data_IF_835155720412
#
_entry.id   IF_835155720412
#
_cell.length_a   1.000
_cell.length_b   1.000
_cell.length_c   1.000
_cell.angle_alpha   90.00
_cell.angle_beta   90.00
_cell.angle_gamma   90.00
#
_symmetry.space_group_name_H-M   'P 1'
#
loop_
_entity.id
_entity.type
_entity.pdbx_description
1 polymer ?
#
# COMPACT_ATOMS: atom_id res chain seq x y z
N UNK A 1 -33.02 -43.16 -17.46
CA UNK A 1 -31.81 -42.99 -16.49
C UNK A 1 -31.05 -42.47 -16.94
N UNK A 2 -29.94 -41.04 -17.16
CA UNK A 2 -29.62 -41.19 -15.85
C UNK A 2 -29.39 -39.32 -15.63
N UNK A 3 -30.16 -38.78 -14.74
CA UNK A 3 -29.41 -37.52 -13.97
C UNK A 3 -28.30 -36.89 -14.76
N UNK A 4 -28.63 -35.84 -15.47
CA UNK A 4 -27.87 -34.14 -16.02
C UNK A 4 -27.90 -33.61 -14.50
N UNK A 5 -26.41 -34.06 -14.09
CA UNK A 5 -26.02 -33.14 -12.95
C UNK A 5 -25.31 -31.75 -12.78
N UNK A 6 -26.06 -31.39 -12.33
CA UNK A 6 -25.88 -29.75 -13.02
C UNK A 6 -24.68 -29.28 -11.85
N UNK A 7 -23.66 -28.46 -12.78
CA UNK A 7 -22.67 -27.86 -12.30
C UNK A 7 -23.10 -26.85 -12.00
N UNK A 8 -23.23 -26.61 -10.55
CA UNK A 8 -23.35 -25.14 -9.75
C UNK A 8 -21.62 -24.81 -9.64
N UNK A 9 -21.14 -23.68 -10.21
CA UNK A 9 -19.92 -23.58 -10.25
C UNK A 9 -20.41 -22.23 -9.32
N UNK A 10 -20.35 -22.14 -7.98
CA UNK A 10 -20.81 -20.96 -6.72
C UNK A 10 -19.06 -19.93 -7.47
N UNK A 11 -19.03 -19.41 -8.20
CA UNK A 11 -18.11 -18.20 -8.02
C UNK A 11 -17.73 -17.14 -6.91
N UNK A 12 -17.02 -17.63 -6.07
CA UNK A 12 -16.18 -17.32 -4.78
C UNK A 12 -15.97 -15.66 -5.48
N UNK A 13 -16.79 -14.80 -5.32
CA UNK A 13 -16.34 -13.40 -5.26
C UNK A 13 -16.03 -13.39 -4.14
N UNK A 14 -14.51 -13.40 -3.76
CA UNK A 14 -13.63 -12.47 -2.88
C UNK A 14 -13.33 -11.18 -3.49
N UNK A 15 -14.19 -10.46 -2.46
CA UNK A 15 -13.79 -8.96 -2.96
C UNK A 15 -12.70 -8.94 -2.92
N UNK A 16 -11.82 -8.48 -3.77
CA UNK A 16 -10.22 -7.19 -3.98
C UNK A 16 -10.51 -6.53 -3.18
N UNK A 17 -10.03 -6.22 -2.11
CA UNK A 17 -10.06 -5.01 -1.39
C UNK A 17 -9.04 -4.32 -2.08
N UNK A 18 -9.37 -3.63 -3.21
CA UNK A 18 -8.25 -2.49 -3.66
C UNK A 18 -7.36 -2.19 -2.75
N UNK A 19 -5.99 -2.69 -2.47
CA UNK A 19 -5.42 -2.04 -1.67
C UNK A 19 -5.17 -0.18 -1.91
N UNK A 20 -5.24 0.55 -1.78
CA UNK A 20 -4.96 2.18 -2.10
C UNK A 20 -4.15 2.67 -1.42
N UNK A 21 -2.93 3.27 -2.20
CA UNK A 21 -1.98 3.67 -1.32
C UNK A 21 -2.37 4.51 -0.76
N UNK A 22 -1.53 4.94 0.83
CA UNK A 22 -1.69 5.49 1.53
C UNK A 22 -2.39 7.20 0.96
N UNK A 23 -3.03 7.84 1.82
CA UNK A 23 -3.69 9.06 1.64
C UNK A 23 -2.30 10.29 2.43
N UNK A 24 -2.51 11.11 1.61
CA UNK A 24 -1.76 12.09 2.55
C UNK A 24 -2.67 12.57 3.76
N UNK A 25 -2.05 12.79 4.92
CA UNK A 25 -2.75 12.92 6.37
C UNK A 25 -2.74 11.53 6.86
N UNK A 26 -2.48 10.22 6.40
CA UNK A 26 -2.93 9.02 6.99
C UNK A 26 -1.27 9.16 7.65
N UNK A 27 -1.85 8.53 9.30
CA UNK A 27 -0.65 8.09 9.81
C UNK A 27 0.12 6.55 9.82
N UNK A 28 0.79 6.71 9.41
CA UNK A 28 2.11 5.11 9.25
C UNK A 28 3.11 5.02 10.16
N UNK A 29 3.22 6.08 11.26
CA UNK A 29 3.99 6.12 11.95
C UNK A 29 5.47 6.65 11.80
N UNK A 30 6.18 6.81 12.86
CA UNK A 30 7.35 7.56 13.09
C UNK A 30 9.05 7.00 13.14
N UNK A 31 8.62 5.47 12.97
CA UNK A 31 9.78 4.59 13.01
C UNK A 31 9.04 3.84 11.80
N UNK A 32 10.82 2.85 11.06
CA UNK A 32 10.36 1.98 9.47
C UNK A 32 9.97 0.99 9.73
N UNK A 33 9.90 0.80 10.90
CA UNK A 33 8.92 -0.82 11.18
C UNK A 33 7.41 -0.82 11.06
N UNK A 34 7.11 0.25 12.06
CA UNK A 34 5.50 0.85 11.84
C UNK A 34 5.23 1.50 10.56
N UNK A 35 6.21 2.49 10.03
CA UNK A 35 5.92 3.05 8.58
C UNK A 35 5.84 1.38 7.33
N UNK A 36 6.75 0.58 7.27
CA UNK A 36 6.84 -0.53 7.00
C UNK A 36 5.29 -1.04 6.59
N UNK A 37 5.29 -1.79 8.03
CA UNK A 37 3.98 -2.44 8.27
C UNK A 37 2.13 -1.66 8.06
N UNK A 38 2.24 -0.47 8.14
CA UNK A 38 1.59 0.38 7.89
C UNK A 38 0.83 0.80 6.08
N UNK A 39 2.20 0.87 5.51
CA UNK A 39 2.13 1.39 3.80
C UNK A 39 1.98 0.08 3.00
N UNK A 40 2.54 -1.33 3.61
CA UNK A 40 2.42 -2.77 2.86
C UNK A 40 1.26 -3.00 3.11
N UNK A 41 0.48 -2.64 4.35
CA UNK A 41 -1.20 -2.78 4.95
C UNK A 41 -1.65 -1.93 3.15
N UNK A 42 -1.32 -0.55 3.23
CA UNK A 42 -1.96 0.12 2.48
C UNK A 42 -1.48 -0.67 0.90
N UNK A 43 -0.74 -1.21 0.29
CA UNK A 43 -0.41 -1.65 -1.12
C UNK A 43 0.56 -0.73 -1.37
N UNK A 44 1.27 -0.56 -0.80
CA UNK A 44 3.28 0.60 -0.90
C UNK A 44 4.12 -0.60 0.30
N UNK A 45 4.19 -1.33 -1.18
CA UNK A 45 5.69 -2.59 -0.91
C UNK A 45 7.30 -1.27 -0.67
N UNK A 46 7.35 -1.26 0.44
CA UNK A 46 8.44 -0.53 1.03
C UNK A 46 9.98 -0.95 0.86
N UNK A 47 10.63 -0.47 -0.53
CA UNK A 47 12.18 -1.26 -0.95
C UNK A 47 13.21 -0.34 0.32
N UNK A 48 13.08 0.52 0.80
CA UNK A 48 14.04 1.64 1.33
C UNK A 48 13.24 2.94 2.25
N UNK A 49 13.83 3.44 2.97
CA UNK A 49 13.73 5.01 3.57
C UNK A 49 14.93 5.52 3.43
N UNK A 50 14.58 6.68 3.34
CA UNK A 50 16.00 7.96 3.56
C UNK A 50 15.42 9.04 3.77
N UNK A 51 16.52 10.11 4.35
CA UNK A 51 16.06 11.23 5.19
C UNK A 51 15.83 12.22 4.53
N UNK A 52 15.67 12.96 3.74
CA UNK A 52 15.29 14.05 2.77
C UNK A 52 14.66 15.33 3.47
N UNK A 53 15.21 16.31 2.94
CA UNK A 53 14.54 18.16 2.81
C UNK A 53 13.53 17.43 4.44
N UNK A 54 14.11 17.33 5.47
CA UNK A 54 13.64 16.94 7.44
C UNK A 54 12.32 16.45 7.20
N UNK A 55 11.90 15.42 5.97
CA UNK A 55 11.13 14.81 5.89
C UNK A 55 11.45 12.76 5.97
N UNK A 56 10.56 12.20 5.84
CA UNK A 56 11.71 10.48 5.76
C UNK A 56 10.46 10.12 4.52
N UNK A 57 11.43 9.60 3.60
CA UNK A 57 10.71 9.34 2.21
C UNK A 57 10.90 8.07 2.05
N UNK A 58 10.03 7.45 2.24
CA UNK A 58 10.09 6.13 1.48
C UNK A 58 9.02 5.52 0.35
N UNK A 59 10.35 4.71 -0.26
CA UNK A 59 10.61 4.34 -1.77
C UNK A 59 9.45 2.97 -1.80
N UNK A 60 8.35 3.06 -2.20
CA UNK A 60 7.78 1.78 -2.42
C UNK A 60 7.17 1.27 -3.87
N UNK A 61 6.74 0.21 -4.43
CA UNK A 61 5.94 0.27 -5.33
C UNK A 61 4.51 -0.31 -5.00
N UNK A 62 3.25 0.75 -5.33
CA UNK A 62 2.32 0.32 -5.81
C UNK A 62 1.81 -0.81 -6.09
N UNK A 63 1.14 -2.00 -5.07
CA UNK A 63 1.15 -3.10 -5.62
C UNK A 63 0.05 -3.69 -6.73
N UNK A 64 -0.93 -2.35 -6.55
CA UNK A 64 -1.93 -2.18 -7.60
C UNK A 64 -1.53 -1.82 -9.37
N UNK A 65 -0.59 -1.05 -9.34
CA UNK A 65 -0.16 -0.37 -10.72
C UNK A 65 1.64 -0.62 -11.07
N UNK A 66 1.97 -1.59 -10.28
CA UNK A 66 3.44 -1.94 -10.45
C UNK A 66 4.60 -0.67 -10.44
N UNK A 67 3.76 0.43 -10.03
CA UNK A 67 4.86 1.67 -10.31
C UNK A 67 5.37 2.04 -9.27
N UNK A 68 6.77 2.90 -9.22
CA UNK A 68 7.38 3.00 -8.12
C UNK A 68 6.70 4.25 -7.39
N UNK A 69 6.20 4.48 -6.27
CA UNK A 69 5.89 5.55 -5.74
C UNK A 69 6.80 6.07 -4.35
N UNK A 70 7.51 6.91 -4.56
CA UNK A 70 7.74 7.90 -2.51
C UNK A 70 6.60 8.77 -1.94
N UNK A 71 6.41 8.23 -1.08
CA UNK A 71 5.81 8.50 0.22
C UNK A 71 6.71 9.23 1.51
N UNK A 72 6.33 10.67 1.29
CA UNK A 72 7.28 12.02 2.08
C UNK A 72 6.32 11.57 3.50
N UNK A 73 6.43 11.50 4.54
CA UNK A 73 6.10 11.09 5.57
C UNK A 73 6.75 12.46 7.14
N UNK A 74 5.75 12.89 7.70
CA UNK A 74 6.55 13.95 9.05
C UNK A 74 6.71 12.70 9.81
N UNK A 75 8.33 13.30 10.46
CA UNK A 75 8.87 12.40 11.52
C UNK A 75 8.39 12.72 12.69
N UNK A 76 8.23 13.94 12.56
CA UNK A 76 7.24 13.64 14.73
C UNK A 76 5.77 13.49 14.43
N UNK A 77 5.04 13.11 13.49
CA UNK A 77 3.97 13.04 13.68
C UNK A 77 3.81 11.32 13.15
N UNK A 78 4.52 11.13 12.48
CA UNK A 78 4.14 9.57 11.40
C UNK A 78 3.24 10.31 9.99
N UNK A 79 2.97 11.40 9.83
CA UNK A 79 1.55 11.45 8.96
C UNK A 79 2.27 11.71 7.32
N UNK A 80 1.92 11.09 6.38
CA UNK A 80 1.85 11.23 5.13
C UNK A 80 1.84 12.79 4.43
N UNK A 81 2.88 12.84 4.50
CA UNK A 81 2.75 14.67 4.05
C UNK A 81 2.48 14.93 1.56
N UNK A 82 3.11 13.82 1.32
CA UNK A 82 3.26 13.79 0.06
C UNK A 82 3.22 12.87 -0.45
N UNK A 83 2.59 12.25 -1.71
CA UNK A 83 3.09 10.93 -2.82
C UNK A 83 3.50 11.62 -3.77
N UNK A 84 4.98 11.37 -4.26
CA UNK A 84 5.26 11.34 -6.03
C UNK A 84 5.32 10.28 -6.36
N UNK A 85 4.93 10.11 -7.79
CA UNK A 85 5.53 9.05 -9.13
C UNK A 85 6.89 9.04 -8.80
N UNK A 86 7.12 7.72 -8.32
CA UNK A 86 9.21 7.54 -8.21
C UNK A 86 9.49 7.83 -10.07
N UNK A 87 10.70 8.33 -9.84
CA UNK A 87 11.22 8.16 -11.19
C UNK A 87 12.02 7.29 -12.04
#
# INVERSE_FOLDING_TARGET
MKNLLSLTLAALTFPMAALAMPAVGDIVGTNPADATAALEKAGCKVAAFEAEGGKIEAKCTDTATSKLVEVYIDPKTGAVLELKSGD
#
